data_IF_843453882673
#
_entry.id   IF_843453882673
#
_cell.length_a   1.000
_cell.length_b   1.000
_cell.length_c   1.000
_cell.angle_alpha   90.00
_cell.angle_beta   90.00
_cell.angle_gamma   90.00
#
_symmetry.space_group_name_H-M   'P 1'
#
loop_
_entity.id
_entity.type
_entity.pdbx_description
1 polymer ?
#
# COMPACT_ATOMS: atom_id res chain seq x y z
N UNK A 1 -2.77 -15.80 -29.12
CA UNK A 1 -4.32 -16.04 -30.67
C UNK A 1 -5.37 -15.04 -29.80
N UNK A 2 -6.39 -15.75 -28.78
CA UNK A 2 -7.23 -15.18 -28.33
C UNK A 2 -6.93 -13.52 -27.06
N UNK A 3 -6.07 -14.15 -26.57
CA UNK A 3 -5.47 -13.02 -25.85
C UNK A 3 -5.25 -11.52 -26.80
N UNK A 4 -4.57 -11.69 -28.00
CA UNK A 4 -4.10 -10.90 -28.55
C UNK A 4 -5.07 -10.32 -29.37
N UNK A 5 -6.11 -10.98 -30.02
CA UNK A 5 -7.43 -10.62 -30.51
C UNK A 5 -8.45 -9.60 -29.64
N UNK A 6 -8.51 -10.02 -28.31
CA UNK A 6 -9.15 -9.40 -27.14
C UNK A 6 -8.38 -8.21 -27.35
N UNK A 7 -6.85 -7.80 -27.09
CA UNK A 7 -6.16 -6.70 -26.86
C UNK A 7 -6.58 -5.76 -27.93
N UNK A 8 -6.80 -6.26 -29.11
CA UNK A 8 -7.22 -5.15 -30.48
C UNK A 8 -8.68 -4.94 -30.19
N UNK A 9 -10.16 -5.85 -30.33
CA UNK A 9 -10.86 -5.42 -29.72
C UNK A 9 -10.84 -4.20 -28.43
N UNK A 10 -10.10 -4.17 -27.70
CA UNK A 10 -10.52 -3.28 -26.11
C UNK A 10 -9.44 -2.22 -26.63
N UNK A 11 -8.63 -2.13 -27.50
CA UNK A 11 -7.57 -1.02 -28.03
C UNK A 11 -8.69 -0.47 -29.02
N UNK A 12 -9.19 -0.93 -29.88
CA UNK A 12 -10.20 -0.09 -30.55
C UNK A 12 -11.25 0.75 -30.29
N UNK A 13 -12.02 -0.37 -29.17
CA UNK A 13 -13.40 0.00 -28.34
C UNK A 13 -13.09 1.47 -27.58
N UNK A 14 -11.60 1.61 -26.73
CA UNK A 14 -11.15 2.72 -26.10
C UNK A 14 -10.88 3.75 -27.31
N UNK A 15 -10.52 3.68 -28.45
CA UNK A 15 -10.09 4.59 -29.08
C UNK A 15 -11.70 5.17 -29.62
N UNK A 16 -12.80 4.31 -30.26
CA UNK A 16 -13.65 4.63 -31.08
C UNK A 16 -14.74 5.42 -29.97
N UNK A 17 -14.69 4.56 -28.39
CA UNK A 17 -15.88 5.33 -27.40
C UNK A 17 -15.38 6.53 -26.90
N UNK A 18 -14.38 6.34 -25.75
CA UNK A 18 -13.34 7.13 -25.13
C UNK A 18 -12.35 7.74 -25.83
N UNK A 19 -11.91 7.74 -27.33
CA UNK A 19 -11.32 8.38 -27.83
C UNK A 19 -9.93 8.85 -27.03
N UNK A 20 -9.35 7.55 -26.49
CA UNK A 20 -8.31 7.30 -25.75
C UNK A 20 -7.45 6.52 -26.46
N UNK A 21 -6.47 6.71 -26.70
CA UNK A 21 -5.21 6.05 -27.45
C UNK A 21 -4.14 5.02 -26.13
N UNK A 22 -3.86 3.96 -26.26
CA UNK A 22 -3.29 3.08 -25.83
C UNK A 22 -1.83 3.46 -26.34
N UNK A 23 -0.80 3.30 -24.91
CA UNK A 23 0.25 3.43 -25.11
C UNK A 23 0.92 1.53 -25.66
N UNK A 24 1.83 1.45 -26.96
CA UNK A 24 2.41 0.75 -27.12
C UNK A 24 3.32 0.19 -26.00
N UNK A 25 4.02 0.78 -25.91
CA UNK A 25 5.37 0.80 -24.86
C UNK A 25 4.86 -0.22 -23.44
N UNK A 26 3.43 0.34 -23.33
CA UNK A 26 3.27 -0.19 -21.54
C UNK A 26 1.94 -1.37 -22.02
N UNK A 27 1.77 -1.33 -23.47
CA UNK A 27 0.66 -2.49 -23.43
C UNK A 27 1.14 -4.18 -24.28
N UNK A 28 1.01 -4.76 -22.90
CA UNK A 28 1.22 -6.00 -23.58
C UNK A 28 0.59 -7.57 -23.35
N UNK A 29 0.70 -8.82 -24.01
CA UNK A 29 0.22 -9.75 -23.20
C UNK A 29 1.09 -10.30 -22.27
N UNK A 30 0.86 -10.85 -21.38
CA UNK A 30 1.99 -11.74 -20.19
C UNK A 30 1.42 -12.99 -20.01
N UNK A 31 2.00 -14.00 -20.59
CA UNK A 31 1.64 -15.30 -20.07
C UNK A 31 2.30 -15.23 -18.25
N UNK A 32 1.04 -15.14 -17.45
CA UNK A 32 1.27 -14.78 -16.14
C UNK A 32 1.49 -16.12 -15.68
N UNK A 33 1.67 -17.79 -16.30
CA UNK A 33 1.96 -19.32 -15.36
C UNK A 33 3.31 -19.02 -15.81
N UNK A 34 4.33 -18.00 -16.78
CA UNK A 34 5.61 -18.32 -17.44
C UNK A 34 6.24 -16.80 -16.82
N UNK A 35 5.70 -15.61 -16.61
CA UNK A 35 6.19 -14.42 -16.86
C UNK A 35 5.05 -13.83 -15.20
N UNK A 36 5.89 -12.58 -15.16
CA UNK A 36 5.42 -11.81 -13.98
C UNK A 36 4.84 -10.61 -14.97
N UNK A 37 3.83 -10.13 -14.61
CA UNK A 37 2.87 -9.26 -14.92
C UNK A 37 2.54 -8.07 -14.02
N UNK A 38 3.56 -6.62 -14.77
CA UNK A 38 3.11 -5.73 -13.46
C UNK A 38 1.89 -5.03 -13.48
N UNK A 39 1.06 -4.71 -12.89
CA UNK A 39 -0.13 -3.54 -12.39
C UNK A 39 0.24 -2.70 -10.97
N UNK A 40 -0.07 -1.44 -11.15
CA UNK A 40 -0.25 -0.79 -10.09
C UNK A 40 1.14 -0.89 -9.06
N UNK A 41 1.96 -1.21 -9.28
CA UNK A 41 3.31 -1.26 -8.43
C UNK A 41 3.34 -2.75 -7.94
N UNK A 42 2.50 -3.59 -8.17
CA UNK A 42 2.90 -5.16 -8.21
C UNK A 42 3.41 -6.14 -9.50
N UNK A 43 3.88 -6.99 -9.20
CA UNK A 43 4.28 -7.78 -10.13
C UNK A 43 3.22 -9.45 -9.44
N UNK A 44 3.18 -10.06 -10.50
CA UNK A 44 1.78 -10.95 -10.23
C UNK A 44 2.14 -12.25 -11.07
N UNK A 45 2.10 -13.28 -10.45
CA UNK A 45 2.40 -14.35 -11.56
C UNK A 45 1.59 -15.48 -10.89
N UNK A 46 0.92 -16.43 -11.65
CA UNK A 46 0.38 -18.07 -11.41
C UNK A 46 1.59 -19.01 -10.70
N UNK A 47 1.66 -19.59 -9.72
CA UNK A 47 2.50 -20.76 -8.98
C UNK A 47 1.91 -22.03 -9.31
N UNK A 48 2.40 -22.78 -9.72
CA UNK A 48 1.75 -24.32 -9.61
C UNK A 48 1.84 -24.51 -7.97
N UNK A 49 0.98 -25.17 -7.67
CA UNK A 49 1.19 -25.89 -5.81
C UNK A 49 0.57 -27.00 -6.15
N UNK A 50 1.17 -28.09 -5.95
CA UNK A 50 0.48 -29.54 -6.46
C UNK A 50 -0.46 -29.46 -7.91
N UNK A 51 -1.96 -29.70 -7.70
CA UNK A 51 -2.60 -30.02 -8.81
C UNK A 51 -2.95 -28.60 -9.17
N UNK A 52 -3.21 -27.13 -8.57
CA UNK A 52 -3.72 -26.03 -8.27
C UNK A 52 -2.75 -24.73 -8.78
N UNK A 53 -2.68 -23.80 -9.45
CA UNK A 53 -2.29 -22.42 -9.47
C UNK A 53 -2.90 -21.57 -8.67
N UNK A 54 -1.92 -21.17 -8.05
CA UNK A 54 -2.53 -19.86 -7.36
C UNK A 54 -1.32 -18.91 -7.34
N UNK A 55 -2.06 -17.04 -7.63
CA UNK A 55 -1.72 -16.42 -7.01
C UNK A 55 -0.30 -15.81 -6.44
N UNK A 56 1.02 -15.39 -6.96
CA UNK A 56 1.75 -15.07 -5.99
C UNK A 56 2.07 -13.59 -6.33
N UNK A 57 2.30 -12.77 -5.56
CA UNK A 57 2.48 -11.48 -5.91
C UNK A 57 3.36 -10.62 -4.98
N UNK A 58 4.17 -9.71 -5.48
CA UNK A 58 4.97 -8.89 -4.90
C UNK A 58 5.11 -7.24 -5.20
N UNK A 59 6.00 -6.74 -4.64
CA UNK A 59 6.19 -5.11 -5.24
C UNK A 59 6.73 -5.31 -6.71
N UNK A 60 6.98 -4.52 -7.43
CA UNK A 60 6.96 -4.82 -8.55
C UNK A 60 8.82 -4.27 -8.57
N UNK A 61 9.91 -4.09 -8.98
CA UNK A 61 11.54 -4.30 -9.09
C UNK A 61 11.75 -2.64 -8.96
N UNK A 62 10.88 -1.72 -9.78
CA UNK A 62 11.22 -0.26 -10.01
C UNK A 62 10.44 0.30 -8.41
N UNK A 63 9.13 -0.41 -7.63
CA UNK A 63 8.61 -0.08 -6.71
C UNK A 63 9.83 -0.06 -5.28
N UNK A 64 10.30 -1.61 -5.26
CA UNK A 64 11.08 -2.12 -4.26
C UNK A 64 13.01 -1.66 -4.30
N UNK A 65 13.67 -1.11 -5.56
CA UNK A 65 14.07 -0.02 -5.29
C UNK A 65 13.47 1.19 -4.61
N UNK A 66 12.56 1.66 -5.20
CA UNK A 66 12.37 3.47 -4.73
C UNK A 66 11.85 3.14 -3.42
N UNK A 67 11.22 2.20 -2.68
CA UNK A 67 10.45 2.36 -1.33
C UNK A 67 12.14 1.89 -0.69
N UNK A 68 12.94 0.95 -0.90
CA UNK A 68 14.31 0.59 -0.49
C UNK A 68 15.45 1.80 -0.36
N UNK A 69 15.51 2.59 -1.40
CA UNK A 69 16.24 4.20 -1.47
C UNK A 69 15.36 4.80 -0.31
N UNK A 70 14.13 5.42 -0.60
CA UNK A 70 13.83 6.47 0.05
C UNK A 70 13.90 6.11 1.55
N UNK A 71 12.99 4.96 1.61
CA UNK A 71 13.83 4.70 3.53
C UNK A 71 15.08 4.84 3.87
N UNK A 72 15.84 4.47 3.58
CA UNK A 72 17.56 4.64 3.51
C UNK A 72 17.98 5.97 3.53
N UNK A 73 17.48 6.81 2.58
CA UNK A 73 17.36 8.10 2.78
C UNK A 73 16.72 8.73 3.95
N UNK A 74 15.37 8.79 4.42
CA UNK A 74 15.16 8.92 5.34
C UNK A 74 15.49 8.74 6.81
N UNK A 75 16.27 7.55 6.90
CA UNK A 75 17.31 6.98 7.70
C UNK A 75 18.60 8.51 8.15
N UNK A 76 19.15 8.77 6.53
CA UNK A 76 20.08 9.98 6.70
C UNK A 76 19.49 11.12 7.34
N UNK A 77 18.27 11.73 7.26
CA UNK A 77 17.49 12.60 8.08
C UNK A 77 17.18 12.73 8.87
N UNK A 78 17.04 11.43 9.45
CA UNK A 78 16.98 11.13 10.93
C UNK A 78 18.99 11.62 11.69
N UNK A 79 19.46 11.18 11.15
CA UNK A 79 20.65 11.72 11.52
C UNK A 79 20.77 12.82 11.61
N UNK A 80 20.46 13.67 10.38
CA UNK A 80 20.87 14.92 10.18
C UNK A 80 19.38 15.81 10.04
N UNK A 81 18.77 16.19 11.06
CA UNK A 81 17.41 16.77 10.71
C UNK A 81 17.40 17.77 10.02
N UNK A 82 16.73 17.64 8.74
CA UNK A 82 16.41 19.56 8.28
C UNK A 82 15.88 20.40 8.82
N UNK A 83 16.12 21.88 8.74
CA UNK A 83 15.73 22.66 9.28
C UNK A 83 14.67 22.80 9.05
N UNK A 84 13.81 23.24 10.14
CA UNK A 84 12.39 23.28 10.94
C UNK A 84 11.72 21.97 11.15
N UNK A 85 12.21 21.01 11.53
CA UNK A 85 11.87 19.71 11.28
C UNK A 85 12.26 18.97 12.64
N UNK A 86 13.25 19.12 12.90
CA UNK A 86 14.11 18.25 14.30
C UNK A 86 14.12 16.90 14.20
N UNK A 87 14.80 15.77 14.62
CA UNK A 87 14.96 14.64 14.75
C UNK A 87 13.45 14.41 14.73
N UNK A 88 12.70 14.21 16.10
CA UNK A 88 11.24 13.81 16.33
C UNK A 88 10.51 13.60 14.54
N UNK A 89 10.73 15.14 14.34
CA UNK A 89 9.43 15.12 13.07
C UNK A 89 9.71 14.36 12.09
N UNK A 90 11.61 14.00 11.55
CA UNK A 90 12.16 13.12 10.98
C UNK A 90 11.56 11.61 11.11
N UNK A 91 11.16 11.22 12.59
CA UNK A 91 11.09 9.97 12.73
C UNK A 91 9.73 9.85 12.86
N UNK A 92 8.93 10.77 12.92
CA UNK A 92 7.58 10.71 12.05
C UNK A 92 7.04 10.67 10.49
N UNK A 93 7.61 11.25 9.96
CA UNK A 93 7.59 10.75 8.71
C UNK A 93 8.01 9.62 7.96
N UNK A 94 9.16 9.15 8.30
CA UNK A 94 9.74 7.72 8.40
C UNK A 94 8.69 6.89 8.77
N UNK A 95 8.13 6.81 9.99
CA UNK A 95 6.84 5.90 10.29
C UNK A 95 5.84 6.33 9.46
N UNK A 96 5.47 7.83 9.00
CA UNK A 96 4.39 7.66 7.82
C UNK A 96 4.65 7.11 6.61
N UNK A 97 5.98 7.00 6.10
CA UNK A 97 6.37 6.00 4.94
C UNK A 97 6.09 4.83 5.19
N UNK A 98 6.70 4.06 6.13
CA UNK A 98 6.69 3.00 6.45
C UNK A 98 5.27 2.34 6.75
N UNK A 99 4.34 2.89 7.30
CA UNK A 99 2.82 2.71 7.21
C UNK A 99 2.06 2.71 5.73
N UNK A 100 2.39 4.19 5.33
CA UNK A 100 1.93 3.74 3.42
C UNK A 100 2.32 2.59 3.20
N UNK A 101 3.63 2.30 2.48
CA UNK A 101 4.26 1.38 2.03
C UNK A 101 3.45 -0.42 2.80
N UNK A 102 3.24 -0.12 3.67
CA UNK A 102 2.71 -1.46 4.57
C UNK A 102 1.04 -1.62 4.42
N UNK A 103 0.50 -0.40 4.46
CA UNK A 103 -1.05 -0.22 3.94
C UNK A 103 -1.33 -0.41 2.27
N UNK A 104 -0.24 0.09 1.80
CA UNK A 104 -0.61 -0.33 0.23
C UNK A 104 0.06 -1.77 -0.59
N UNK A 105 0.81 -2.26 -0.04
CA UNK A 105 1.05 -3.32 -0.19
C UNK A 105 0.88 -5.22 0.65
N UNK A 106 0.21 -4.37 1.70
CA UNK A 106 -0.64 -5.57 2.64
C UNK A 106 -1.05 -6.23 1.98
N UNK A 107 -1.59 -6.76 0.46
CA UNK A 107 -2.40 -7.37 -0.69
C UNK A 107 -1.41 -8.46 -0.98
N UNK A 108 -0.63 -8.02 -1.23
CA UNK A 108 0.64 -8.99 -1.92
C UNK A 108 0.82 -9.90 -0.64
N UNK A 109 1.25 -11.13 -2.10
CA UNK A 109 1.00 -12.31 -0.94
C UNK A 109 1.97 -12.76 -0.39
N UNK A 110 3.87 -11.98 -1.03
CA UNK A 110 4.28 -12.26 -0.52
C UNK A 110 5.62 -11.23 0.08
N UNK A 111 4.56 -9.94 0.73
CA UNK A 111 4.79 -9.41 0.59
C UNK A 111 5.82 -9.08 2.02
N UNK A 112 5.66 -9.71 2.82
CA UNK A 112 6.42 -10.03 4.32
C UNK A 112 8.01 -10.18 3.38
N UNK A 113 8.25 -11.46 2.69
CA UNK A 113 9.55 -11.66 2.07
C UNK A 113 9.88 -9.94 1.77
N UNK A 114 9.47 -9.23 0.50
CA UNK A 114 9.74 -8.12 0.15
C UNK A 114 9.75 -6.79 1.19
N UNK A 115 9.44 -6.44 1.98
CA UNK A 115 9.16 -6.08 3.80
C UNK A 115 10.80 -6.28 4.53
N UNK A 116 10.54 -7.71 4.49
CA UNK A 116 11.69 -8.64 5.59
C UNK A 116 13.37 -7.96 4.95
N UNK A 117 13.05 -8.01 3.54
CA UNK A 117 14.41 -7.95 2.95
C UNK A 117 14.86 -6.51 2.69
N UNK A 118 14.01 -5.41 2.53
CA UNK A 118 14.21 -3.92 2.47
C UNK A 118 15.05 -3.56 4.24
N UNK A 119 13.70 -4.66 5.35
CA UNK A 119 13.86 -3.91 6.36
C UNK A 119 15.23 -4.91 7.31
N UNK A 120 15.94 -5.42 6.32
CA UNK A 120 17.42 -5.92 6.79
C UNK A 120 18.45 -4.89 6.06
N UNK A 121 18.40 -4.31 5.10
CA UNK A 121 19.09 -3.19 4.53
C UNK A 121 18.46 -1.68 5.05
N UNK A 122 17.45 -1.31 5.84
CA UNK A 122 16.97 -0.04 6.24
C UNK A 122 17.70 -0.44 8.09
N UNK A 123 17.06 -1.47 8.64
CA UNK A 123 17.86 -1.69 9.79
C UNK A 123 19.37 -1.84 10.18
N UNK A 124 20.04 -2.09 9.20
CA UNK A 124 21.46 -2.24 9.01
C UNK A 124 22.10 -0.86 8.74
N UNK A 125 21.25 0.45 8.03
CA UNK A 125 21.59 1.30 7.93
C UNK A 125 21.29 2.14 9.25
N UNK A 126 19.87 2.04 9.81
CA UNK A 126 19.69 2.85 10.98
C UNK A 126 20.95 2.79 12.39
N UNK A 127 21.27 1.44 12.49
CA UNK A 127 22.23 0.98 13.53
C UNK A 127 23.73 1.54 12.97
N UNK A 128 23.73 1.56 11.75
CA UNK A 128 25.18 2.05 11.45
C UNK A 128 25.40 3.65 11.74
N UNK A 129 24.52 4.15 10.94
CA UNK A 129 23.99 5.87 11.02
C UNK A 129 23.64 6.69 12.56
N UNK A 130 22.98 5.74 13.43
CA UNK A 130 22.54 6.02 14.60
C UNK A 130 23.83 5.27 15.62
N UNK A 131 25.07 4.41 15.22
CA UNK A 131 26.16 5.14 16.32
C UNK A 131 26.53 6.35 16.65
N UNK A 132 27.28 6.18 17.51
CA UNK A 132 28.25 7.48 18.25
C UNK A 132 29.16 7.17 18.88
N UNK A 133 30.59 6.89 18.66
CA UNK A 133 31.40 6.08 19.07
C UNK A 133 31.22 4.82 19.48
N UNK A 134 31.02 4.27 21.00
CA UNK A 134 30.81 3.34 21.14
C UNK A 134 29.16 3.15 21.81
N UNK A 135 28.38 4.31 21.63
CA UNK A 135 26.85 4.49 21.88
C UNK A 135 26.30 4.36 20.75
N UNK A 136 24.83 3.75 21.16
CA UNK A 136 24.06 3.45 20.32
C UNK A 136 22.49 4.67 20.54
N UNK A 137 22.26 5.46 19.95
CA UNK A 137 20.98 5.93 20.23
C UNK A 137 19.79 5.26 19.43
N UNK A 138 20.00 4.10 19.35
CA UNK A 138 18.68 3.48 19.22
C UNK A 138 18.36 2.58 20.23
N UNK A 139 16.99 2.27 20.98
CA UNK A 139 17.13 1.93 22.37
C UNK A 139 16.42 0.77 22.30
N UNK A 140 15.96 0.13 22.74
CA UNK A 140 14.25 -0.62 23.15
C UNK A 140 13.69 -0.22 23.83
N UNK A 141 13.66 0.72 24.73
CA UNK A 141 12.51 1.47 25.44
C UNK A 141 12.43 2.96 24.99
N UNK A 142 11.04 3.43 25.22
CA UNK A 142 10.82 4.72 24.56
C UNK A 142 9.75 5.30 25.24
N UNK A 143 8.88 6.19 24.87
CA UNK A 143 7.59 6.64 25.13
C UNK A 143 6.82 5.48 25.17
N UNK A 144 6.05 5.64 26.03
CA UNK A 144 4.28 4.76 25.45
C UNK A 144 3.49 4.55 24.18
N UNK A 145 3.42 3.38 23.37
CA UNK A 145 2.67 3.25 22.44
C UNK A 145 1.40 3.74 22.80
N UNK A 146 1.02 4.74 21.32
CA UNK A 146 -0.69 4.63 21.23
C UNK A 146 -1.06 3.46 21.32
N UNK A 147 -2.77 3.96 21.11
CA UNK A 147 -3.67 2.69 20.89
C UNK A 147 -3.42 1.67 19.46
N UNK A 148 -3.15 2.39 18.76
CA UNK A 148 -2.89 2.26 17.08
C UNK A 148 -1.47 1.88 17.03
N UNK A 149 -0.49 2.00 18.03
CA UNK A 149 0.58 1.60 17.53
C UNK A 149 1.11 0.14 18.32
N UNK A 150 -0.09 -0.23 19.69
CA UNK A 150 0.21 -1.50 20.15
C UNK A 150 -0.43 -2.77 19.41
N UNK A 151 -1.76 -2.23 18.77
CA UNK A 151 -2.67 -3.34 17.52
C UNK A 151 -1.70 -3.21 16.48
N UNK A 152 -0.70 -2.38 15.77
CA UNK A 152 -0.18 -2.88 14.61
C UNK A 152 1.69 -3.38 14.85
N UNK A 153 2.33 -2.64 16.16
CA UNK A 153 3.53 -3.21 16.10
C UNK A 153 3.75 -3.43 17.34
N UNK A 154 2.86 -3.55 18.54
CA UNK A 154 3.32 -4.04 19.55
C UNK A 154 3.38 -5.63 19.58
N UNK A 155 3.33 -6.15 19.29
CA UNK A 155 3.94 -7.79 19.20
C UNK A 155 5.23 -7.54 18.46
N UNK A 156 5.88 -6.96 18.07
CA UNK A 156 6.99 -6.46 17.12
C UNK A 156 8.26 -6.95 18.13
N UNK A 157 9.28 -7.77 18.41
CA UNK A 157 10.39 -7.53 18.74
C UNK A 157 11.45 -6.75 18.03
N UNK A 158 11.04 -6.27 16.76
CA UNK A 158 12.16 -5.13 16.00
C UNK A 158 11.64 -3.99 16.20
N UNK A 159 10.89 -3.30 17.07
CA UNK A 159 10.93 -2.13 17.10
C UNK A 159 11.87 -1.35 18.04
N UNK A 160 12.20 -0.20 17.98
CA UNK A 160 13.41 0.37 18.47
C UNK A 160 13.05 1.90 18.44
N UNK A 161 13.23 2.51 19.70
CA UNK A 161 13.32 4.02 19.98
C UNK A 161 14.51 4.91 19.33
N UNK A 162 14.64 6.14 19.42
CA UNK A 162 15.42 7.11 19.43
C UNK A 162 15.98 7.72 20.87
N UNK A 163 17.28 7.34 21.31
CA UNK A 163 17.22 7.55 22.76
C UNK A 163 17.27 8.98 22.76
N UNK A 164 17.24 10.11 21.73
CA UNK A 164 16.91 11.69 22.56
C UNK A 164 15.52 11.83 22.67
N UNK A 165 14.68 11.47 21.38
CA UNK A 165 13.15 11.68 21.28
C UNK A 165 12.06 11.01 22.13
N UNK A 166 12.99 9.77 22.00
CA UNK A 166 11.50 8.11 22.88
C UNK A 166 11.18 7.97 21.51
N UNK A 167 10.84 8.68 20.58
CA UNK A 167 10.13 8.39 19.52
C UNK A 167 10.38 7.15 19.39
N UNK A 168 9.19 5.80 18.40
CA UNK A 168 9.33 4.95 17.95
C UNK A 168 9.80 4.78 16.34
N UNK A 169 10.27 3.69 16.54
CA UNK A 169 10.87 3.45 15.09
C UNK A 169 10.02 2.45 14.20
N UNK A 170 9.41 2.81 13.30
CA UNK A 170 8.40 1.54 12.99
C UNK A 170 9.27 0.45 11.94
N UNK A 171 8.85 -0.83 12.68
CA UNK A 171 9.95 -1.83 11.38
C UNK A 171 9.26 -2.00 10.41
N UNK A 172 9.97 -1.92 8.67
CA UNK A 172 8.73 -2.02 7.34
C UNK A 172 8.83 -3.62 7.68
N UNK A 173 10.06 -4.45 8.31
CA UNK A 173 9.28 -5.89 8.18
C UNK A 173 8.48 -6.33 8.79
N UNK A 174 7.81 -5.74 9.74
CA UNK A 174 6.57 -5.99 10.76
C UNK A 174 5.12 -5.33 9.86
N UNK A 175 5.06 -6.27 8.53
CA UNK A 175 3.85 -6.11 7.90
C UNK A 175 3.04 -6.85 8.47
N UNK A 176 1.45 -6.25 8.83
CA UNK A 176 0.27 -7.55 8.72
C UNK A 176 -0.17 -7.74 7.59
N UNK A 177 -0.40 -8.89 6.77
CA UNK A 177 -0.65 -9.20 5.72
C UNK A 177 -2.14 -9.10 5.80
N UNK A 178 -2.73 -8.69 4.86
CA UNK A 178 -4.59 -8.93 5.03
C UNK A 178 -4.78 -9.60 3.24
N UNK A 179 -5.81 -11.03 3.50
CA UNK A 179 -5.71 -11.88 2.45
C UNK A 179 -6.63 -11.05 1.49
N UNK A 180 -6.73 -10.56 -0.03
CA UNK A 180 -7.59 -10.03 -0.61
C UNK A 180 -9.14 -10.67 -0.42
N UNK A 181 -9.93 -9.84 -0.68
CA UNK A 181 -11.04 -10.26 -0.72
C UNK A 181 -11.27 -11.48 -1.39
N UNK A 182 -11.84 -12.43 -1.00
CA UNK A 182 -12.50 -13.55 -2.28
C UNK A 182 -13.60 -13.13 -2.86
N UNK A 183 -14.18 -12.35 -3.63
CA UNK A 183 -15.22 -11.99 -4.43
C UNK A 183 -15.61 -13.35 -4.41
N UNK A 184 -17.26 -13.85 -4.20
CA UNK A 184 -17.79 -15.19 -4.41
C UNK A 184 -17.94 -15.00 -6.10
N UNK A 185 -18.18 -16.47 -7.20
CA UNK A 185 -18.78 -15.95 -8.09
C UNK A 185 -19.67 -15.20 -8.71
N UNK A 186 -20.60 -15.28 -7.76
CA UNK A 186 -21.68 -14.69 -7.23
C UNK A 186 -21.55 -13.21 -7.35
N UNK A 187 -20.88 -12.61 -7.03
CA UNK A 187 -20.79 -11.18 -6.76
C UNK A 187 -19.89 -10.78 -7.92
N UNK A 188 -20.63 -10.13 -8.51
CA UNK A 188 -20.95 -9.07 -9.71
C UNK A 188 -20.98 -7.46 -9.89
N UNK A 189 -19.78 -6.44 -10.08
CA UNK A 189 -20.67 -4.88 -9.70
C UNK A 189 -21.28 -4.84 -10.86
N UNK A 190 -21.18 -5.74 -12.21
CA UNK A 190 -22.45 -5.19 -13.21
C UNK A 190 -23.84 -5.81 -13.17
N UNK A 191 -24.01 -6.62 -11.99
CA UNK A 191 -25.33 -7.25 -12.19
C UNK A 191 -26.23 -6.39 -10.78
N UNK A 192 -27.84 -5.97 -11.17
CA UNK A 192 -28.24 -5.44 -9.62
C UNK A 192 -27.59 -6.35 -8.18
N UNK A 193 -27.95 -8.15 -8.15
CA UNK A 193 -27.84 -8.70 -6.81
C UNK A 193 -26.02 -8.43 -6.70
N UNK A 194 -25.27 -8.57 -7.45
CA UNK A 194 -24.23 -8.60 -7.25
C UNK A 194 -23.68 -7.05 -6.67
N UNK A 195 -24.13 -6.55 -6.43
CA UNK A 195 -23.95 -4.75 -6.19
C UNK A 195 -24.73 -4.60 -4.90
N UNK A 196 -25.74 -5.51 -4.65
CA UNK A 196 -26.44 -5.02 -3.68
C UNK A 196 -25.51 -5.86 -2.36
N UNK A 197 -25.35 -7.63 -3.06
CA UNK A 197 -24.32 -7.85 -1.86
C UNK A 197 -22.85 -6.97 -1.60
N UNK A 198 -22.27 -6.89 -2.80
CA UNK A 198 -21.29 -5.67 -2.31
C UNK A 198 -21.67 -4.53 -1.55
N UNK A 199 -22.38 -3.93 -1.37
CA UNK A 199 -22.99 -2.81 -0.54
C UNK A 199 -22.75 -2.98 0.85
N UNK A 200 -23.18 -4.40 1.10
CA UNK A 200 -24.28 -5.52 1.78
C UNK A 200 -23.20 -5.73 2.88
N UNK A 201 -21.83 -6.07 2.33
CA UNK A 201 -20.53 -6.55 2.85
C UNK A 201 -19.68 -5.21 3.30
N UNK A 202 -19.78 -3.82 2.29
CA UNK A 202 -18.96 -2.95 2.99
C UNK A 202 -18.90 -2.37 4.21
N UNK A 203 -20.23 -2.67 4.95
CA UNK A 203 -20.54 -2.01 6.57
C UNK A 203 -20.28 -0.89 6.35
N UNK A 204 -20.68 0.05 5.29
CA UNK A 204 -20.75 1.59 5.13
C UNK A 204 -21.78 2.66 6.24
N UNK A 205 -21.96 3.45 6.68
CA UNK A 205 -22.39 4.15 7.71
C UNK A 205 -23.70 4.82 6.92
N UNK A 206 -24.59 3.82 6.92
CA UNK A 206 -25.52 4.71 5.60
C UNK A 206 -26.39 5.92 6.21
N UNK A 207 -26.41 6.60 7.86
CA UNK A 207 -26.74 8.09 8.08
C UNK A 207 -25.50 8.56 8.01
N UNK A 208 -24.55 8.38 8.31
CA UNK A 208 -23.92 9.23 7.62
C UNK A 208 -23.42 9.58 5.75
N UNK A 209 -23.83 8.58 5.44
CA UNK A 209 -23.94 8.58 3.63
C UNK A 209 -25.16 9.49 3.37
N UNK A 210 -26.43 9.50 3.94
CA UNK A 210 -27.44 10.26 3.59
C UNK A 210 -27.04 11.46 4.24
N UNK A 211 -26.69 11.72 5.17
CA UNK A 211 -26.41 12.82 5.79
C UNK A 211 -25.39 13.74 5.36
N UNK A 212 -24.33 12.73 4.03
CA UNK A 212 -23.25 13.77 3.47
C UNK A 212 -24.11 13.75 2.08
N UNK A 213 -25.23 13.10 1.55
CA UNK A 213 -25.66 13.35 0.36
C UNK A 213 -26.68 14.37 0.56
N UNK A 214 -27.26 15.01 1.18
CA UNK A 214 -28.24 16.14 1.94
C UNK A 214 -27.70 17.00 1.63
N UNK A 215 -25.85 16.86 2.77
CA UNK A 215 -25.24 18.61 2.64
C UNK A 215 -25.25 19.31 1.27
N UNK A 216 -25.32 20.32 1.46
CA UNK A 216 -25.69 20.92 0.37
C UNK A 216 -24.12 21.87 -0.24
N UNK A 217 -24.02 21.47 -1.85
CA UNK A 217 -22.54 21.81 -2.09
C UNK A 217 -22.87 23.24 -3.03
N UNK A 218 -23.31 23.85 -2.92
CA UNK A 218 -23.32 25.28 -3.12
C UNK A 218 -21.64 25.59 -3.50
N UNK A 219 -21.61 25.83 -5.04
CA UNK A 219 -20.59 26.47 -5.81
C UNK A 219 -19.46 25.52 -5.62
N UNK A 220 -19.84 24.43 -6.07
CA UNK A 220 -18.65 22.97 -6.23
C UNK A 220 -19.45 22.43 -7.71
N UNK A 221 -18.58 22.20 -7.64
CA UNK A 221 -18.60 21.35 -9.62
C UNK A 221 -19.17 19.90 -9.32
N UNK A 222 -20.19 19.14 -10.03
CA UNK A 222 -20.85 17.65 -10.03
C UNK A 222 -20.09 16.76 -9.69
N UNK A 223 -18.40 16.88 -10.39
CA UNK A 223 -17.39 16.08 -10.03
C UNK A 223 -17.01 16.31 -8.31
N UNK A 224 -16.69 17.43 -8.30
CA UNK A 224 -16.68 17.29 -6.04
C UNK A 224 -17.69 16.61 -6.01
N UNK A 225 -19.50 16.85 -6.00
CA UNK A 225 -19.92 16.17 -5.37
C UNK A 225 -20.09 14.54 -5.19
N UNK A 226 -19.78 14.21 -6.52
CA UNK A 226 -19.55 12.51 -6.57
C UNK A 226 -18.70 11.88 -6.11
N UNK A 227 -17.19 13.24 -6.45
CA UNK A 227 -15.61 12.36 -5.74
C UNK A 227 -16.27 12.04 -4.31
N UNK A 228 -16.90 13.38 -3.38
CA UNK A 228 -16.66 13.04 -2.00
C UNK A 228 -18.06 12.10 -1.50
N UNK A 229 -19.07 11.44 -2.52
CA UNK A 229 -19.99 10.23 -1.47
C UNK A 229 -19.18 9.34 -2.39
N UNK A 230 -17.93 9.31 -3.53
CA UNK A 230 -17.47 7.89 -4.13
C UNK A 230 -16.06 8.01 -2.67
N UNK A 231 -15.60 8.46 -2.39
CA UNK A 231 -14.05 8.58 -1.24
C UNK A 231 -15.10 8.26 0.12
N UNK A 232 -16.02 8.70 0.62
CA UNK A 232 -16.58 8.32 1.83
C UNK A 232 -16.81 6.74 1.77
N UNK A 233 -17.53 6.64 0.65
CA UNK A 233 -17.88 4.93 0.37
C UNK A 233 -16.74 4.18 0.50
N UNK A 234 -15.50 4.61 -0.53
CA UNK A 234 -14.10 4.03 -0.30
C UNK A 234 -13.40 3.80 1.20
N UNK A 235 -13.98 4.77 1.60
CA UNK A 235 -13.53 4.60 3.45
C UNK A 235 -14.02 4.17 4.38
N UNK A 236 -15.14 3.30 4.04
CA UNK A 236 -16.12 2.73 5.08
C UNK A 236 -16.67 3.82 6.03
N UNK A 237 -16.93 4.96 5.82
CA UNK A 237 -17.67 6.01 6.32
C UNK A 237 -16.88 6.63 7.60
#
# INVERSE_FOLDING_TARGET
EQADRTLIAVTQWLKERLRLDVSPEKTRVVDVRRSYSEFLGFKIRLRKKGKKYVVQSHMCDKAYKKVKASLTKQVGNIKFPRKGRGEAGEVRLFNSMVMGIQNYYQLATDISIDCGDIGRTVNTVLKNRLKSGKTHRLKKEGRDLTKMEIQRYGKSEQLRYIAQSKEPIYPISYVQCKNPMSQRRKVCAYTAAGRSEIHDDLRINTFLLLQLMRAPTYSRSTEYADNRISLFSAQWG
#
